data_IF_015625715994
#
_entry.id   IF_015625715994
#
_cell.length_a   1.000
_cell.length_b   1.000
_cell.length_c   1.000
_cell.angle_alpha   90.00
_cell.angle_beta   90.00
_cell.angle_gamma   90.00
#
_symmetry.space_group_name_H-M   'P 1'
#
loop_
_entity.id
_entity.type
_entity.pdbx_description
1 polymer ?
#
# COMPACT_ATOMS: atom_id res chain seq x y z
N UNK A 1 -2.19 -9.84 -0.81
CA UNK A 1 -0.99 -10.75 0.13
C UNK A 1 -0.30 -9.44 0.44
N UNK A 2 0.53 -9.25 1.78
CA UNK A 2 1.02 -8.77 2.34
C UNK A 2 2.51 -8.55 3.21
N UNK A 3 3.56 -8.48 3.06
CA UNK A 3 4.81 -8.52 3.29
C UNK A 3 4.86 -8.16 5.06
N UNK A 4 4.52 -9.27 5.91
CA UNK A 4 4.92 -8.45 7.51
C UNK A 4 6.10 -7.81 7.89
N UNK A 5 6.32 -6.73 8.53
CA UNK A 5 7.67 -6.02 8.95
C UNK A 5 6.97 -5.79 10.49
N UNK A 6 8.31 -6.49 11.08
CA UNK A 6 7.95 -6.43 12.74
C UNK A 6 8.18 -4.81 13.01
N UNK A 7 6.99 -4.81 13.76
CA UNK A 7 7.03 -2.86 13.84
C UNK A 7 7.75 -2.48 15.33
N UNK A 8 9.27 -2.30 14.74
CA UNK A 8 10.24 -1.56 15.48
C UNK A 8 10.22 -0.68 16.90
N UNK A 9 10.14 -1.50 17.89
CA UNK A 9 10.14 -0.65 19.48
C UNK A 9 8.70 -0.55 20.18
N UNK A 10 9.03 -1.00 21.14
CA UNK A 10 7.68 -0.72 22.02
C UNK A 10 8.23 1.03 22.23
N UNK A 11 6.78 1.37 21.14
CA UNK A 11 6.13 2.99 21.24
C UNK A 11 5.41 3.10 22.07
N UNK A 12 6.26 2.87 23.94
CA UNK A 12 5.49 2.91 25.15
C UNK A 12 5.16 4.55 25.16
N UNK A 13 4.24 5.26 24.42
CA UNK A 13 3.46 6.44 25.25
C UNK A 13 2.74 5.85 26.20
N UNK A 14 2.54 6.70 27.57
CA UNK A 14 2.40 6.06 28.28
C UNK A 14 0.53 6.32 28.40
N UNK A 15 -0.18 5.04 27.61
CA UNK A 15 -1.88 5.44 27.60
C UNK A 15 -2.19 4.08 26.43
N UNK A 16 -1.47 3.02 26.84
CA UNK A 16 -2.15 1.78 26.06
C UNK A 16 -1.05 0.74 25.18
N UNK A 17 -1.13 -0.46 25.74
CA UNK A 17 -0.49 -1.32 25.18
C UNK A 17 -0.59 -1.96 23.91
N UNK A 18 -1.24 -0.97 22.87
CA UNK A 18 -1.09 -1.40 21.23
C UNK A 18 -0.17 -1.70 20.74
N UNK A 19 -0.18 -3.06 20.02
CA UNK A 19 0.84 -3.98 19.13
C UNK A 19 0.65 -3.84 17.59
N UNK A 20 1.43 -3.40 16.96
CA UNK A 20 1.47 -3.24 15.31
C UNK A 20 2.37 -4.20 14.74
N UNK A 21 1.56 -4.65 13.60
CA UNK A 21 2.41 -5.25 12.66
C UNK A 21 2.05 -4.40 11.23
N UNK A 22 3.37 -3.84 11.15
CA UNK A 22 3.74 -3.29 9.76
C UNK A 22 3.69 -4.10 8.47
N UNK A 23 3.10 -4.13 7.40
CA UNK A 23 2.87 -4.96 6.42
C UNK A 23 3.55 -3.72 5.06
N UNK A 24 3.64 -4.39 3.80
CA UNK A 24 3.74 -3.24 2.61
C UNK A 24 2.41 -3.10 2.09
N UNK A 25 1.79 -3.32 2.14
CA UNK A 25 0.27 -2.98 1.99
C UNK A 25 -0.26 -1.76 2.72
N UNK A 26 -0.85 -0.81 1.63
CA UNK A 26 -1.96 0.17 2.80
C UNK A 26 -3.23 0.69 2.32
N UNK A 27 -3.50 1.79 2.96
CA UNK A 27 -4.87 2.21 2.36
C UNK A 27 -5.09 3.00 0.86
N UNK A 28 -3.88 2.83 0.36
CA UNK A 28 -3.76 2.99 -0.74
C UNK A 28 -4.10 1.57 -1.64
N UNK A 29 -3.70 0.65 -1.22
CA UNK A 29 -4.03 -0.83 -1.80
C UNK A 29 -5.51 -1.25 -1.53
N UNK A 30 -5.76 -1.17 -0.08
CA UNK A 30 -7.00 -1.26 0.22
C UNK A 30 -7.79 -0.29 1.06
N UNK A 31 -8.52 0.40 0.85
CA UNK A 31 -9.14 1.71 1.46
C UNK A 31 -10.10 1.54 2.33
N UNK A 32 -10.97 0.45 2.36
CA UNK A 32 -12.19 -0.33 3.11
C UNK A 32 -12.08 -0.20 4.37
N UNK A 33 -11.29 -0.12 4.79
CA UNK A 33 -10.96 -0.57 6.59
C UNK A 33 -10.76 1.22 7.11
N UNK A 34 -10.02 2.20 6.63
CA UNK A 34 -10.48 3.59 7.19
C UNK A 34 -11.34 3.93 6.60
N UNK A 35 -11.58 3.64 5.27
CA UNK A 35 -12.87 4.62 5.02
C UNK A 35 -14.29 4.30 5.32
N UNK A 36 -14.76 3.12 5.90
CA UNK A 36 -15.96 2.17 5.68
C UNK A 36 -15.43 1.78 7.50
N UNK A 37 -14.82 1.59 7.82
CA UNK A 37 -14.08 0.47 9.45
C UNK A 37 -14.67 -0.45 9.19
N UNK A 38 -14.64 -1.22 7.43
CA UNK A 38 -15.11 -2.26 7.30
C UNK A 38 -13.70 -3.51 7.80
N UNK A 39 -14.25 -4.58 8.06
CA UNK A 39 -13.69 -5.99 9.23
C UNK A 39 -13.18 -6.73 7.46
N UNK A 40 -12.20 -6.63 7.27
CA UNK A 40 -11.31 -7.64 6.23
C UNK A 40 -10.87 -8.73 7.35
N UNK A 41 -11.22 -10.02 7.33
CA UNK A 41 -10.20 -11.51 7.86
C UNK A 41 -9.03 -11.04 7.41
N UNK A 42 -7.78 -11.31 8.66
CA UNK A 42 -6.24 -10.95 8.43
C UNK A 42 -5.51 -12.70 8.87
N UNK A 43 -5.23 -13.02 8.20
CA UNK A 43 -4.00 -14.30 8.82
C UNK A 43 -3.05 -14.81 8.23
N UNK A 44 -2.17 -15.30 8.71
CA UNK A 44 -0.72 -15.66 8.11
C UNK A 44 -1.36 -16.82 7.02
N UNK A 45 -0.23 -16.48 5.68
CA UNK A 45 -0.80 -17.42 4.65
C UNK A 45 0.13 -18.88 5.04
N UNK A 46 1.13 -19.03 5.80
CA UNK A 46 1.99 -20.00 6.31
C UNK A 46 1.29 -20.11 7.49
N UNK A 47 0.34 -20.39 8.30
CA UNK A 47 0.87 -20.23 10.06
C UNK A 47 1.51 -21.54 10.33
N UNK A 48 1.87 -21.37 11.70
CA UNK A 48 2.69 -22.27 12.31
C UNK A 48 1.86 -23.88 12.45
N UNK A 49 1.94 -24.82 12.82
CA UNK A 49 1.71 -25.93 12.90
C UNK A 49 0.08 -26.13 13.79
N UNK A 50 1.01 -25.57 14.98
CA UNK A 50 0.15 -25.41 16.03
C UNK A 50 -1.69 -24.66 15.97
N UNK A 51 -0.80 -23.57 14.78
CA UNK A 51 -2.24 -22.76 14.54
C UNK A 51 -2.87 -23.22 13.03
N UNK A 52 -2.42 -24.30 12.65
CA UNK A 52 -3.11 -25.08 11.36
C UNK A 52 -4.58 -24.92 11.02
N UNK A 53 -5.10 -25.49 11.98
CA UNK A 53 -6.48 -25.78 12.27
C UNK A 53 -7.49 -24.66 13.05
N UNK A 54 -6.55 -23.38 13.39
CA UNK A 54 -7.47 -22.22 13.46
C UNK A 54 -8.35 -21.66 12.61
N UNK A 55 -9.54 -22.72 12.40
CA UNK A 55 -10.91 -22.16 11.91
C UNK A 55 -10.95 -20.68 11.68
N UNK A 56 -11.54 -20.02 10.93
CA UNK A 56 -12.05 -18.94 10.37
C UNK A 56 -13.17 -17.72 11.70
N UNK A 57 -13.52 -18.63 12.98
CA UNK A 57 -14.20 -18.30 14.02
C UNK A 57 -13.46 -17.56 14.37
N UNK A 58 -14.14 -16.39 15.02
CA UNK A 58 -14.04 -15.28 16.09
C UNK A 58 -13.56 -15.62 17.32
N UNK A 59 -13.16 -16.97 17.79
CA UNK A 59 -13.43 -17.49 19.19
C UNK A 59 -12.67 -18.76 19.32
N UNK A 60 -11.05 -18.95 18.79
CA UNK A 60 -10.15 -19.71 18.98
C UNK A 60 -9.48 -18.92 19.58
N UNK A 61 -8.57 -20.39 20.47
CA UNK A 61 -7.55 -19.74 21.45
C UNK A 61 -6.32 -20.00 20.18
N UNK A 62 -5.82 -18.63 19.79
CA UNK A 62 -4.68 -19.12 18.95
C UNK A 62 -3.35 -18.78 20.27
N UNK A 63 -2.97 -19.88 19.71
CA UNK A 63 -1.54 -20.43 20.62
C UNK A 63 -0.09 -19.52 21.00
N UNK A 64 0.41 -18.77 21.77
CA UNK A 64 0.88 -17.13 21.89
C UNK A 64 0.56 -16.22 21.17
N UNK A 65 -0.96 -16.24 20.64
CA UNK A 65 -1.62 -15.04 20.06
C UNK A 65 -1.62 -13.90 20.46
N UNK A 66 -1.26 -12.88 19.62
CA UNK A 66 -1.53 -11.00 19.99
C UNK A 66 -2.60 -10.36 19.66
N UNK A 67 -3.33 -9.65 20.09
CA UNK A 67 -3.89 -8.14 19.88
C UNK A 67 -2.99 -7.16 19.23
N UNK A 68 -3.70 -7.25 17.85
CA UNK A 68 -2.54 -6.50 17.03
C UNK A 68 -3.18 -5.09 16.35
N UNK A 69 -2.53 -4.12 15.77
CA UNK A 69 -3.28 -3.31 14.49
C UNK A 69 -2.27 -3.69 13.50
N UNK A 70 -2.86 -3.95 12.31
CA UNK A 70 -1.90 -4.37 11.33
C UNK A 70 -1.97 -2.98 10.09
N UNK A 71 -1.12 -2.24 10.17
CA UNK A 71 -1.00 -0.89 9.79
C UNK A 71 -0.09 -0.91 8.53
N UNK A 72 -0.31 -0.18 7.71
CA UNK A 72 0.39 -0.13 6.33
C UNK A 72 1.66 0.84 6.32
N UNK A 73 2.56 1.43 5.17
CA UNK A 73 3.35 1.64 5.27
C UNK A 73 2.79 3.63 4.81
N UNK A 74 1.99 3.93 4.96
CA UNK A 74 1.76 5.55 4.29
C UNK A 74 1.44 6.34 5.72
N UNK A 75 2.11 7.75 5.56
CA UNK A 75 2.48 8.10 6.91
C UNK A 75 0.80 9.12 7.48
N UNK A 76 0.31 7.98 7.23
CA UNK A 76 -1.27 8.14 7.62
C UNK A 76 -1.81 7.93 9.06
N UNK A 77 -2.01 8.48 9.83
CA UNK A 77 -3.45 7.37 11.33
C UNK A 77 -3.53 6.81 10.68
N UNK A 78 -4.22 6.90 9.65
CA UNK A 78 -5.74 5.84 9.08
C UNK A 78 -5.34 4.88 8.17
N UNK A 79 -3.59 4.84 8.30
CA UNK A 79 -3.31 3.82 7.71
C UNK A 79 -2.88 2.36 8.38
N UNK A 80 -4.58 1.74 8.10
CA UNK A 80 -4.69 0.32 8.84
C UNK A 80 -5.44 -0.46 8.06
N UNK A 81 -4.97 -1.85 7.92
CA UNK A 81 -5.75 -2.84 7.24
C UNK A 81 -7.08 -3.44 8.13
N UNK A 82 -6.40 -3.52 9.20
CA UNK A 82 -7.30 -4.41 10.60
C UNK A 82 -6.55 -3.50 11.89
N UNK A 83 -7.69 -3.17 12.71
CA UNK A 83 -7.38 -2.82 14.21
C UNK A 83 -7.53 -4.23 15.16
N UNK A 84 -7.11 -4.04 16.42
CA UNK A 84 -7.80 -4.88 17.02
C UNK A 84 -7.99 -6.61 16.81
N UNK A 85 -6.60 -7.05 16.31
CA UNK A 85 -6.43 -8.19 15.28
C UNK A 85 -6.32 -9.65 16.45
N UNK A 86 -6.61 -10.21 16.86
CA UNK A 86 -5.58 -11.75 17.33
C UNK A 86 -5.39 -12.32 16.16
N UNK A 87 -3.74 -12.06 16.10
CA UNK A 87 -3.09 -13.02 15.31
C UNK A 87 -2.13 -14.01 16.09
N UNK A 88 -1.39 -15.02 15.72
CA UNK A 88 -0.48 -15.95 15.90
C UNK A 88 0.93 -14.97 15.85
N UNK A 89 1.93 -15.25 16.28
CA UNK A 89 3.19 -14.31 16.30
C UNK A 89 3.85 -14.56 14.90
N UNK A 90 3.55 -13.11 14.30
CA UNK A 90 4.48 -12.81 13.15
C UNK A 90 5.91 -12.02 12.98
N UNK A 91 6.25 -12.81 12.13
CA UNK A 91 8.29 -12.21 11.79
C UNK A 91 8.12 -11.69 10.67
N UNK A 92 9.49 -10.84 10.53
CA UNK A 92 9.78 -10.48 9.47
C UNK A 92 10.06 -10.97 8.26
N UNK A 93 8.95 -10.72 6.86
CA UNK A 93 8.60 -11.75 5.91
C UNK A 93 7.88 -12.33 6.07
N UNK A 94 7.19 -12.78 7.07
CA UNK A 94 6.12 -13.90 6.69
C UNK A 94 4.62 -13.01 5.79
N UNK A 95 3.52 -14.01 4.95
CA UNK A 95 2.69 -13.20 4.07
C UNK A 95 1.51 -13.38 5.46
N UNK A 96 0.76 -12.35 5.16
CA UNK A 96 -0.85 -12.26 5.61
C UNK A 96 -1.33 -11.78 4.45
N UNK A 97 -2.46 -12.74 4.45
CA UNK A 97 -3.70 -12.45 3.73
C UNK A 97 -4.81 -11.70 3.89
N UNK A 98 -5.20 -10.86 3.52
CA UNK A 98 -6.49 -10.11 3.86
C UNK A 98 -7.66 -10.72 2.97
N UNK A 99 -8.25 -11.11 3.95
CA UNK A 99 -9.06 -11.56 2.87
C UNK A 99 -10.46 -10.88 2.79
N UNK A 100 -11.86 -11.30 1.61
CA UNK A 100 -12.66 -10.04 0.87
C UNK A 100 -12.86 -9.38 0.45
N UNK A 101 -10.78 -9.08 0.00
CA UNK A 101 -10.55 -8.03 -1.02
C UNK A 101 -10.97 -7.60 -2.14
N UNK A 102 -11.86 -8.61 -2.88
CA UNK A 102 -11.94 -9.28 -4.49
C UNK A 102 -12.73 -8.17 -4.80
N UNK A 103 -13.99 -7.41 -4.10
CA UNK A 103 -14.68 -6.05 -4.33
C UNK A 103 -14.21 -5.21 -3.63
N UNK A 104 -14.64 -4.07 -4.67
CA UNK A 104 -13.97 -2.78 -3.91
C UNK A 104 -12.39 -2.67 -3.29
N UNK A 105 -11.81 -3.44 -3.60
CA UNK A 105 -10.45 -3.69 -3.41
C UNK A 105 -9.78 -2.71 -4.39
N UNK A 106 -8.91 -3.42 -5.09
CA UNK A 106 -8.37 -2.52 -6.12
C UNK A 106 -9.39 -1.66 -7.15
N UNK A 107 -10.31 -2.10 -7.35
CA UNK A 107 -11.11 -0.83 -8.11
C UNK A 107 -10.92 0.92 -7.33
N UNK A 108 -10.41 0.89 -6.30
CA UNK A 108 -10.52 1.96 -5.23
C UNK A 108 -9.08 2.00 -4.75
N UNK A 109 -8.16 1.73 -5.27
CA UNK A 109 -6.49 1.68 -5.13
C UNK A 109 -6.24 3.09 -5.45
N UNK A 110 -5.26 3.29 -4.97
CA UNK A 110 -4.45 4.87 -5.70
C UNK A 110 -3.15 4.80 -5.72
N UNK A 111 -3.02 6.00 -5.97
CA UNK A 111 -1.12 6.17 -6.06
C UNK A 111 -0.70 7.42 -4.72
N UNK A 112 -1.73 7.22 -3.77
CA UNK A 112 -1.41 8.15 -2.58
C UNK A 112 0.12 7.62 -2.28
N UNK A 113 0.93 8.76 -1.64
CA UNK A 113 2.32 8.75 -1.59
C UNK A 113 3.33 8.21 -2.53
N UNK A 114 2.97 8.51 -3.40
CA UNK A 114 3.81 7.72 -5.32
C UNK A 114 3.88 6.70 -5.01
N UNK A 115 3.21 5.27 -4.55
CA UNK A 115 3.03 4.19 -4.71
C UNK A 115 2.46 3.26 -6.00
N UNK A 116 3.37 2.72 -6.49
CA UNK A 116 2.80 2.13 -7.52
C UNK A 116 1.36 1.08 -7.82
N UNK A 117 0.49 0.63 -8.12
CA UNK A 117 -0.42 -0.18 -7.45
C UNK A 117 0.01 -1.46 -7.72
N UNK A 118 -0.55 -2.45 -6.62
CA UNK A 118 -0.31 -3.77 -6.57
C UNK A 118 -0.56 -4.20 -8.13
N UNK A 119 0.24 -5.45 -8.36
CA UNK A 119 -0.37 -6.17 -9.43
C UNK A 119 -2.13 -7.36 -9.21
N UNK A 120 -2.06 -7.48 -10.05
CA UNK A 120 -3.56 -8.67 -9.77
C UNK A 120 -3.95 -10.23 -10.53
N UNK A 121 -3.67 -10.73 -9.77
CA UNK A 121 -3.44 -12.00 -10.36
C UNK A 121 -4.82 -13.12 -10.31
N UNK A 122 -4.89 -14.23 -11.57
CA UNK A 122 -5.79 -14.60 -11.64
C UNK A 122 -5.37 -16.50 -11.53
N UNK A 123 -6.02 -16.61 -10.60
CA UNK A 123 -5.22 -18.43 -10.44
C UNK A 123 -7.04 -19.10 -10.74
N UNK A 124 -6.06 -20.50 -11.87
CA UNK A 124 -7.07 -21.51 -12.08
C UNK A 124 -6.05 -22.92 -11.20
N UNK A 125 -6.76 -23.65 -10.66
CA UNK A 125 -6.90 -24.72 -10.21
C UNK A 125 -5.32 -24.82 -9.84
N UNK A 126 -4.29 -25.46 -10.78
CA UNK A 126 -2.51 -25.35 -10.22
C UNK A 126 -1.83 -24.01 -10.77
N UNK A 127 -2.57 -23.55 -11.89
CA UNK A 127 -1.76 -22.31 -12.52
C UNK A 127 -2.19 -20.92 -12.09
N UNK A 128 -1.31 -20.15 -12.58
CA UNK A 128 -2.12 -18.70 -12.35
C UNK A 128 -1.22 -18.16 -13.34
N UNK A 129 -1.84 -16.61 -13.62
CA UNK A 129 -1.41 -15.92 -14.07
C UNK A 129 -1.73 -14.01 -13.91
N UNK A 130 -0.70 -13.30 -14.14
CA UNK A 130 -0.76 -11.96 -13.84
C UNK A 130 -1.88 -11.45 -14.88
N UNK A 131 -3.16 -10.88 -14.67
CA UNK A 131 -4.13 -10.36 -15.13
C UNK A 131 -3.56 -8.65 -15.32
N UNK A 132 -3.65 -8.30 -13.78
CA UNK A 132 -2.46 -6.64 -14.11
C UNK A 132 -1.43 -6.52 -13.72
N UNK A 133 -0.45 -6.18 -14.73
CA UNK A 133 0.99 -5.55 -13.71
C UNK A 133 1.17 -4.73 -12.87
N UNK A 134 2.31 -4.92 -12.04
CA UNK A 134 2.21 -3.77 -11.05
C UNK A 134 2.74 -2.27 -11.80
N UNK A 135 2.21 -1.62 -11.54
CA UNK A 135 2.40 -0.03 -11.99
C UNK A 135 3.78 0.12 -11.55
N UNK A 136 4.91 0.83 -12.19
CA UNK A 136 6.07 1.52 -12.64
C UNK A 136 5.97 3.27 -11.74
N UNK A 137 7.39 3.84 -11.38
CA UNK A 137 7.30 4.82 -10.96
C UNK A 137 7.43 5.82 -12.05
N UNK A 138 7.42 5.42 -13.51
CA UNK A 138 7.06 6.00 -14.62
C UNK A 138 5.68 6.11 -15.37
N UNK A 139 5.10 5.13 -14.87
CA UNK A 139 3.60 4.82 -15.10
C UNK A 139 3.25 6.26 -14.52
N UNK A 140 3.37 6.41 -13.34
CA UNK A 140 2.65 7.56 -12.31
C UNK A 140 3.07 8.85 -13.05
N UNK A 141 4.32 9.28 -13.44
CA UNK A 141 4.42 10.78 -14.00
C UNK A 141 4.11 10.45 -15.65
N UNK A 142 3.69 9.49 -16.30
CA UNK A 142 3.38 9.55 -18.07
C UNK A 142 2.38 10.73 -18.18
N UNK A 143 1.44 11.16 -17.55
CA UNK A 143 0.11 11.91 -17.75
C UNK A 143 0.67 13.61 -17.43
N UNK A 144 1.77 13.88 -16.47
CA UNK A 144 2.50 14.79 -16.15
C UNK A 144 3.06 15.52 -17.12
N UNK A 145 4.15 15.03 -17.67
CA UNK A 145 5.37 15.03 -18.49
C UNK A 145 5.70 16.02 -19.30
N UNK A 146 4.01 17.00 -19.51
CA UNK A 146 4.49 18.28 -20.73
C UNK A 146 5.21 19.65 -20.04
N UNK A 147 5.83 19.27 -18.94
CA UNK A 147 6.45 20.11 -18.32
C UNK A 147 7.88 20.89 -19.12
N UNK A 148 8.59 20.27 -19.83
CA UNK A 148 9.37 20.15 -21.14
C UNK A 148 8.94 21.32 -22.26
N UNK A 149 8.38 21.14 -22.35
CA UNK A 149 7.73 22.08 -23.49
C UNK A 149 7.06 23.70 -23.13
N UNK A 150 7.02 23.94 -21.78
CA UNK A 150 6.53 24.97 -21.18
C UNK A 150 7.90 25.71 -20.76
N UNK A 151 9.07 24.66 -20.17
CA UNK A 151 10.26 25.40 -19.77
C UNK A 151 11.41 25.66 -20.93
N UNK A 152 11.41 25.13 -22.17
CA UNK A 152 12.12 25.24 -23.29
C UNK A 152 11.34 26.54 -24.19
N UNK A 153 10.25 27.40 -24.04
CA UNK A 153 9.21 28.12 -24.54
C UNK A 153 9.57 29.58 -24.21
N UNK A 154 10.08 29.27 -22.45
CA UNK A 154 10.58 30.89 -21.72
C UNK A 154 11.61 31.38 -22.07
N UNK A 155 13.13 30.15 -22.95
CA UNK A 155 14.33 30.61 -22.92
C UNK A 155 14.62 30.87 -24.31
N UNK A 156 13.75 31.05 -25.36
CA UNK A 156 13.46 31.06 -26.64
C UNK A 156 13.65 32.79 -26.81
N UNK A 157 13.54 33.24 -26.24
CA UNK A 157 13.15 34.88 -26.03
C UNK A 157 14.00 35.73 -25.39
N UNK A 158 14.86 35.66 -25.21
CA UNK A 158 16.12 36.46 -24.93
C UNK A 158 17.37 35.65 -25.88
N UNK A 159 17.56 36.18 -26.84
CA UNK A 159 18.85 36.84 -27.91
C UNK A 159 18.59 36.88 -28.96
N UNK A 160 18.46 37.70 -29.29
CA UNK A 160 18.79 38.74 -31.13
C UNK A 160 18.17 39.87 -30.93
N UNK A 161 19.00 40.99 -30.25
CA UNK A 161 19.15 42.37 -30.67
C UNK A 161 18.01 43.72 -31.16
N UNK A 162 18.25 43.87 -29.65
CA UNK A 162 18.10 45.57 -30.04
C UNK A 162 19.80 46.11 -30.84
N UNK A 163 19.71 45.82 -32.13
CA UNK A 163 20.44 46.65 -33.01
C UNK A 163 19.61 47.29 -34.24
N UNK A 164 19.38 48.69 -33.36
CA UNK A 164 19.10 49.45 -34.25
C UNK A 164 20.67 50.74 -34.68
N UNK A 165 20.25 51.65 -35.58
CA UNK A 165 19.57 52.10 -36.18
C UNK A 165 19.83 52.37 -37.88
N UNK A 166 19.36 52.05 -39.00
CA UNK A 166 19.60 52.40 -40.15
C UNK A 166 18.59 52.61 -41.20
N UNK A 167 18.18 53.50 -41.55
CA UNK A 167 17.57 53.54 -42.86
C UNK A 167 16.53 52.40 -43.63
N UNK A 168 15.28 53.02 -43.47
CA UNK A 168 14.27 52.97 -44.20
C UNK A 168 14.82 53.99 -45.41
N UNK A 169 15.06 53.30 -46.45
CA UNK A 169 14.81 54.25 -47.81
C UNK A 169 14.35 52.99 -48.51
#
# INVERSE_FOLDING_TARGET
>A
MANAFPGGGNYRKTGGEKRFVIVDAGMNDLIRPTLYEAYHHVWPVKPDAKNLNAERSRTFEIVGGETVDVVGPICESGDYLATGRDLPPTKRGDLLAVFTAGAYGFAMSSNYDNRPRVPEVLVDGSSYRIIRRRETLEDLVTAGTNVIGFVNAGRAQNIESEISPFERG
#
